data_IF_334050485850
#
_entry.id   IF_334050485850
#
_cell.length_a   1.000
_cell.length_b   1.000
_cell.length_c   1.000
_cell.angle_alpha   90.00
_cell.angle_beta   90.00
_cell.angle_gamma   90.00
#
_symmetry.space_group_name_H-M   'P 1'
#
loop_
_entity.id
_entity.type
_entity.pdbx_description
1 polymer ?
#
# COMPACT_ATOMS: atom_id res chain seq x y z
N UNK A 1 -15.27 -21.50 -15.99
CA UNK A 1 -15.69 -21.58 -14.63
C UNK A 1 -15.51 -19.65 -14.47
N UNK A 2 -16.90 -19.29 -13.80
CA UNK A 2 -16.85 -18.07 -14.00
C UNK A 2 -16.28 -17.03 -13.18
N UNK A 3 -15.61 -15.95 -13.44
CA UNK A 3 -15.24 -14.70 -12.78
C UNK A 3 -16.29 -13.99 -12.21
N UNK A 4 -16.60 -14.45 -10.84
CA UNK A 4 -16.89 -13.87 -10.03
C UNK A 4 -17.02 -12.37 -9.87
N UNK A 5 -18.13 -11.58 -10.04
CA UNK A 5 -18.13 -10.35 -9.20
C UNK A 5 -18.66 -9.83 -8.36
N UNK A 6 -17.86 -9.53 -7.11
CA UNK A 6 -18.65 -9.29 -6.06
C UNK A 6 -18.66 -7.97 -5.68
N UNK A 7 -19.91 -7.92 -5.33
CA UNK A 7 -20.32 -6.23 -5.00
C UNK A 7 -19.91 -5.99 -3.21
N UNK A 8 -19.22 -4.78 -3.07
CA UNK A 8 -18.74 -3.86 -1.80
C UNK A 8 -17.61 -4.55 -1.09
N UNK A 9 -16.40 -3.58 -1.08
CA UNK A 9 -17.04 -2.34 -0.80
C UNK A 9 -15.77 -1.40 -1.24
N UNK A 10 -16.15 -0.36 -1.85
CA UNK A 10 -15.24 0.51 -1.80
C UNK A 10 -13.85 0.79 -2.90
N UNK A 11 -13.75 1.02 -4.46
CA UNK A 11 -13.11 2.37 -4.90
C UNK A 11 -13.77 2.89 -5.60
N UNK A 12 -14.24 4.14 -4.86
CA UNK A 12 -15.09 5.31 -5.82
C UNK A 12 -14.98 5.91 -7.07
N UNK A 13 -13.77 4.60 -7.78
CA UNK A 13 -13.33 5.19 -9.08
C UNK A 13 -13.95 4.70 -10.21
N UNK A 14 -14.67 5.90 -11.07
CA UNK A 14 -15.02 5.56 -12.29
C UNK A 14 -14.25 4.55 -13.04
N UNK A 15 -14.98 3.65 -13.71
CA UNK A 15 -14.20 2.68 -14.48
C UNK A 15 -13.92 2.83 -16.08
N UNK A 16 -12.75 2.39 -16.49
CA UNK A 16 -12.46 2.24 -18.04
C UNK A 16 -11.80 1.49 -18.75
N UNK A 17 -12.08 1.66 -20.17
CA UNK A 17 -10.88 0.25 -20.67
C UNK A 17 -9.27 1.41 -20.27
N UNK A 18 -8.63 -0.18 -20.64
CA UNK A 18 -6.95 0.28 -20.60
C UNK A 18 -6.39 1.60 -21.39
N UNK A 19 -7.38 1.18 -22.43
CA UNK A 19 -7.27 1.87 -23.36
C UNK A 19 -7.23 3.10 -23.52
N UNK A 20 -8.66 3.76 -22.86
CA UNK A 20 -8.83 4.81 -22.99
C UNK A 20 -8.24 5.70 -21.91
N UNK A 21 -7.60 4.85 -21.21
CA UNK A 21 -6.54 6.12 -19.85
C UNK A 21 -4.96 6.03 -20.49
N UNK A 22 -4.65 5.31 -21.53
CA UNK A 22 -3.24 4.75 -22.06
C UNK A 22 -2.84 4.04 -21.78
N UNK A 23 -3.58 2.68 -21.42
CA UNK A 23 -2.49 1.52 -20.89
C UNK A 23 -2.71 0.92 -22.04
N UNK A 24 -2.31 -0.47 -22.17
CA UNK A 24 -2.34 -1.12 -23.08
C UNK A 24 -3.72 -2.25 -22.91
N UNK A 25 -4.11 -2.12 -24.65
CA UNK A 25 -5.93 -3.16 -24.18
C UNK A 25 -5.61 -4.06 -23.57
N UNK A 26 -4.51 -4.83 -23.94
CA UNK A 26 -3.94 -6.31 -23.29
C UNK A 26 -3.43 -6.62 -22.32
N UNK A 27 -3.54 -5.16 -21.34
CA UNK A 27 -2.91 -6.02 -19.73
C UNK A 27 -3.43 -6.53 -18.85
N UNK A 28 -4.52 -6.63 -18.99
CA UNK A 28 -5.61 -7.63 -18.03
C UNK A 28 -5.41 -8.88 -18.20
N UNK A 29 -5.40 -9.29 -19.70
CA UNK A 29 -5.43 -10.86 -20.37
C UNK A 29 -3.40 -11.01 -20.48
N UNK A 30 -2.77 -10.23 -20.48
CA UNK A 30 -0.79 -10.08 -20.44
C UNK A 30 -0.77 -10.51 -18.51
N UNK A 31 -1.34 -10.25 -17.89
CA UNK A 31 -1.08 -10.70 -16.56
C UNK A 31 -2.11 -12.27 -15.76
N UNK A 32 -3.05 -12.44 -17.04
CA UNK A 32 -3.72 -13.51 -16.42
C UNK A 32 -3.42 -14.54 -17.43
N UNK A 33 -2.52 -14.48 -18.34
CA UNK A 33 -1.52 -15.44 -19.07
C UNK A 33 0.03 -15.55 -18.00
N UNK A 34 0.56 -14.26 -17.08
CA UNK A 34 1.82 -14.13 -16.93
C UNK A 34 1.08 -15.29 -15.73
N UNK A 35 0.32 -14.78 -15.10
CA UNK A 35 -0.17 -15.66 -13.80
C UNK A 35 -0.54 -17.03 -13.96
N UNK A 36 -0.87 -17.30 -14.99
CA UNK A 36 -1.35 -19.16 -15.59
C UNK A 36 0.13 -19.70 -15.79
N UNK A 37 0.71 -19.15 -15.87
CA UNK A 37 2.25 -19.33 -16.19
C UNK A 37 3.31 -19.38 -15.03
N UNK A 38 2.95 -19.05 -13.73
CA UNK A 38 3.57 -19.09 -12.69
C UNK A 38 4.90 -17.99 -12.76
N UNK A 39 4.86 -17.03 -13.42
CA UNK A 39 5.76 -16.02 -13.67
C UNK A 39 5.99 -14.98 -12.75
N UNK A 40 4.48 -14.84 -11.60
CA UNK A 40 4.23 -13.69 -10.46
C UNK A 40 4.01 -14.63 -9.58
N UNK A 41 5.25 -15.40 -8.74
CA UNK A 41 4.86 -16.13 -7.72
C UNK A 41 4.84 -15.19 -6.46
N UNK A 42 3.27 -15.66 -5.56
CA UNK A 42 2.56 -14.55 -4.54
C UNK A 42 1.60 -13.53 -4.68
N UNK A 43 1.26 -13.26 -6.36
CA UNK A 43 0.53 -12.31 -6.64
C UNK A 43 -0.73 -12.85 -6.45
N UNK A 44 -1.39 -12.01 -5.43
CA UNK A 44 -2.50 -11.87 -5.43
C UNK A 44 -3.79 -11.31 -5.63
N UNK A 45 -3.73 -10.19 -6.44
CA UNK A 45 -4.16 -9.01 -6.67
C UNK A 45 -3.37 -8.00 -7.89
N UNK A 46 -3.59 -7.33 -8.17
CA UNK A 46 -3.42 -6.33 -8.97
C UNK A 46 -4.46 -5.05 -9.76
N UNK A 47 -4.02 -3.99 -9.47
CA UNK A 47 -4.65 -3.05 -9.70
C UNK A 47 -4.29 -1.82 -9.89
N UNK A 48 -4.95 -1.42 -11.11
CA UNK A 48 -4.08 -0.33 -12.16
C UNK A 48 -5.35 1.19 -12.03
N UNK A 49 -5.01 2.95 -11.84
CA UNK A 49 -6.11 3.53 -11.38
C UNK A 49 -5.07 4.40 -12.30
N UNK A 50 -5.71 4.77 -13.58
CA UNK A 50 -4.98 6.04 -14.27
C UNK A 50 -6.29 7.02 -14.71
N UNK A 51 -5.57 8.28 -14.73
CA UNK A 51 -6.89 9.77 -14.40
C UNK A 51 -7.76 9.28 -13.96
N UNK A 52 -8.05 9.16 -12.69
CA UNK A 52 -8.93 9.02 -11.90
C UNK A 52 -9.73 7.61 -12.58
N UNK A 53 -9.27 6.87 -13.12
CA UNK A 53 -10.03 5.57 -13.86
C UNK A 53 -9.45 4.47 -12.91
N UNK A 54 -10.33 3.59 -12.73
CA UNK A 54 -10.01 2.47 -12.84
C UNK A 54 -10.04 2.02 -13.88
N UNK A 55 -8.63 1.39 -14.48
CA UNK A 55 -8.39 0.50 -15.59
C UNK A 55 -8.22 -0.93 -15.54
N UNK A 56 -7.88 -1.63 -14.49
CA UNK A 56 -7.28 -2.97 -14.75
C UNK A 56 -7.77 -3.63 -12.96
N UNK A 57 -8.20 -4.31 -13.08
CA UNK A 57 -8.57 -4.86 -11.23
C UNK A 57 -8.62 -6.23 -11.90
N UNK A 58 -7.66 -7.32 -10.94
CA UNK A 58 -7.28 -8.66 -10.80
C UNK A 58 -7.03 -9.17 -9.69
N UNK A 59 -7.34 -10.74 -9.03
CA UNK A 59 -7.72 -11.08 -8.04
C UNK A 59 -6.99 -12.36 -8.62
N UNK A 60 -6.29 -13.23 -7.98
CA UNK A 60 -5.91 -14.49 -7.99
C UNK A 60 -5.79 -15.56 -6.94
N UNK A 61 -5.71 -17.07 -7.01
CA UNK A 61 -5.89 -17.54 -5.73
C UNK A 61 -4.41 -18.03 -5.82
N UNK A 62 -4.24 -17.94 -4.24
CA UNK A 62 -3.04 -18.55 -4.08
C UNK A 62 -2.52 -18.64 -2.40
N UNK A 63 -1.62 -19.08 -1.40
CA UNK A 63 -1.20 -19.46 -0.40
C UNK A 63 -0.80 -17.79 0.14
N UNK A 64 -1.46 -17.72 1.37
CA UNK A 64 -0.88 -16.50 1.90
C UNK A 64 -0.50 -16.72 3.17
N UNK A 65 0.10 -15.69 3.95
CA UNK A 65 1.01 -15.97 4.92
C UNK A 65 0.67 -14.73 6.09
N UNK A 66 0.51 -15.02 7.29
CA UNK A 66 0.95 -13.84 8.09
C UNK A 66 1.78 -13.96 9.31
N UNK A 67 2.76 -13.40 9.82
CA UNK A 67 4.31 -13.45 10.31
C UNK A 67 4.91 -14.83 9.42
N UNK A 68 5.21 -15.68 8.47
CA UNK A 68 5.68 -16.86 8.77
C UNK A 68 4.35 -18.00 8.88
N UNK A 69 3.21 -17.64 9.60
CA UNK A 69 2.07 -18.54 9.40
C UNK A 69 2.04 -18.74 8.28
N UNK A 70 1.14 -20.05 8.00
CA UNK A 70 0.54 -19.99 6.57
C UNK A 70 -1.24 -20.07 7.01
N UNK A 71 -1.76 -19.27 6.00
CA UNK A 71 -3.30 -18.87 5.96
C UNK A 71 -3.56 -20.05 4.82
N UNK A 72 -4.93 -20.19 5.19
CA UNK A 72 -5.80 -21.28 4.11
C UNK A 72 -5.81 -20.34 2.08
N UNK A 73 -5.61 -21.21 1.70
CA UNK A 73 -5.79 -21.08 0.60
C UNK A 73 -7.22 -20.33 0.22
N UNK A 74 -6.71 -18.77 -0.47
CA UNK A 74 -8.29 -18.06 0.02
C UNK A 74 -8.40 -17.78 -1.81
N UNK A 75 -9.39 -17.80 -2.02
CA UNK A 75 -10.21 -16.90 -3.17
C UNK A 75 -9.57 -15.47 -3.26
N UNK A 76 -8.48 -14.95 -3.50
CA UNK A 76 -7.95 -13.31 -2.89
C UNK A 76 -9.06 -12.52 -3.66
N UNK A 77 -9.48 -11.95 -2.91
CA UNK A 77 -10.85 -10.48 -3.94
C UNK A 77 -10.67 -8.73 -3.01
N UNK A 78 -11.14 -8.03 -3.43
CA UNK A 78 -11.60 -6.36 -2.68
C UNK A 78 -11.52 -6.83 -1.66
N UNK A 79 -12.64 -7.34 -0.56
CA UNK A 79 -12.98 -7.39 0.40
C UNK A 79 -11.95 -8.19 1.53
N UNK A 80 -11.14 -9.19 1.11
CA UNK A 80 -10.34 -10.15 1.94
C UNK A 80 -8.72 -8.95 2.36
N UNK A 81 -8.65 -8.93 3.90
CA UNK A 81 -7.55 -8.71 4.43
C UNK A 81 -6.26 -8.99 4.29
N UNK A 82 -5.79 -8.12 3.87
CA UNK A 82 -4.39 -9.07 3.45
C UNK A 82 -3.37 -8.00 4.72
N UNK A 83 -2.24 -9.01 5.05
CA UNK A 83 -1.02 -8.52 6.24
C UNK A 83 0.33 -7.37 5.76
N UNK A 84 -0.27 -5.92 5.50
CA UNK A 84 0.15 -5.05 4.77
C UNK A 84 1.46 -4.67 4.76
N UNK A 85 1.80 -5.14 6.45
CA UNK A 85 3.23 -5.00 7.01
C UNK A 85 3.82 -3.10 7.14
N UNK A 86 4.85 -2.71 5.67
CA UNK A 86 5.29 -1.83 5.89
C UNK A 86 4.62 -1.00 5.22
N UNK A 87 3.65 -1.18 4.43
CA UNK A 87 2.88 -0.08 3.79
C UNK A 87 1.82 0.73 4.91
N UNK A 88 2.05 0.37 6.27
CA UNK A 88 1.41 1.02 7.25
C UNK A 88 2.85 2.28 7.05
N UNK A 89 3.92 2.39 6.87
CA UNK A 89 4.65 3.39 6.91
C UNK A 89 4.34 4.32 6.21
N UNK A 90 3.83 4.72 4.99
CA UNK A 90 2.72 5.08 3.86
C UNK A 90 1.93 6.06 4.56
N UNK A 91 1.05 5.28 5.14
CA UNK A 91 0.06 5.74 6.09
C UNK A 91 0.03 6.67 7.29
N UNK A 92 1.14 6.41 7.95
CA UNK A 92 1.62 7.40 8.79
C UNK A 92 2.07 8.47 8.28
N UNK A 93 2.55 8.60 7.78
CA UNK A 93 3.51 9.72 6.62
C UNK A 93 2.40 10.45 6.52
N UNK A 94 1.57 9.55 5.95
CA UNK A 94 0.68 10.92 5.36
C UNK A 94 -0.53 11.27 6.53
N UNK A 95 -1.04 10.61 7.37
CA UNK A 95 -1.18 11.20 8.94
C UNK A 95 -0.69 12.23 9.12
N UNK A 96 0.94 11.81 9.54
CA UNK A 96 1.46 13.03 9.88
C UNK A 96 1.68 14.15 9.50
N UNK A 97 1.40 14.33 7.83
CA UNK A 97 1.62 15.41 7.05
C UNK A 97 0.38 16.50 7.20
N UNK A 98 -1.20 15.35 6.99
CA UNK A 98 -2.08 16.04 7.90
C UNK A 98 -2.40 16.94 9.10
N UNK A 99 -1.57 16.04 9.96
CA UNK A 99 -1.38 16.80 10.95
C UNK A 99 -0.65 17.74 11.58
N UNK A 100 0.50 17.75 10.49
CA UNK A 100 1.57 19.02 10.07
C UNK A 100 0.73 20.13 9.59
N UNK A 101 -0.34 19.82 8.93
CA UNK A 101 -1.48 20.95 8.28
C UNK A 101 -2.06 21.82 9.18
N UNK A 102 -2.31 20.82 9.80
CA UNK A 102 -3.28 21.24 10.98
C UNK A 102 -2.83 21.74 12.50
N UNK A 103 -1.24 21.66 12.05
CA UNK A 103 -0.22 22.43 13.37
C UNK A 103 -0.31 21.79 14.71
N UNK A 104 -0.59 20.52 14.54
CA UNK A 104 -1.18 19.38 15.96
C UNK A 104 0.07 19.15 15.95
N UNK A 105 1.50 18.72 14.96
CA UNK A 105 2.71 17.63 15.01
C UNK A 105 4.00 19.09 15.05
N UNK A 106 4.85 18.92 15.47
CA UNK A 106 6.27 19.78 15.51
C UNK A 106 6.49 19.42 13.69
N UNK A 107 7.71 20.40 13.26
CA UNK A 107 8.16 20.78 11.64
C UNK A 107 8.87 19.33 11.68
N UNK A 108 9.09 19.04 10.23
CA UNK A 108 9.58 18.15 10.08
C UNK A 108 11.43 18.80 9.87
N UNK A 109 11.64 19.60 10.19
CA UNK A 109 12.78 19.82 10.83
C UNK A 109 13.24 20.28 12.00
N UNK A 110 12.38 20.01 12.73
CA UNK A 110 12.78 20.20 14.64
C UNK A 110 13.22 18.88 14.52
N UNK A 111 14.13 18.67 16.15
CA UNK A 111 14.68 17.40 16.19
C UNK A 111 13.99 16.88 17.31
N UNK A 112 13.91 15.16 16.55
CA UNK A 112 13.41 13.96 16.68
C UNK A 112 13.63 13.79 18.12
N UNK A 113 14.89 14.25 18.92
CA UNK A 113 14.60 14.03 20.14
C UNK A 113 14.04 14.58 21.52
N UNK A 114 13.32 15.90 20.77
CA UNK A 114 12.81 17.29 21.37
C UNK A 114 11.45 16.70 21.33
N UNK A 115 10.91 15.70 20.70
CA UNK A 115 9.17 15.55 20.80
C UNK A 115 9.02 13.60 21.93
N UNK A 116 10.39 13.70 22.30
CA UNK A 116 10.64 12.15 23.37
C UNK A 116 10.87 12.91 24.48
N UNK A 117 10.61 13.32 25.78
CA UNK A 117 11.21 13.57 26.34
C UNK A 117 11.52 12.00 27.37
N UNK A 118 11.16 11.17 27.68
CA UNK A 118 11.66 10.07 27.88
C UNK A 118 13.26 9.85 27.59
N UNK A 119 13.40 9.89 26.44
CA UNK A 119 14.58 9.87 25.74
C UNK A 119 15.82 11.04 25.54
N UNK A 120 15.67 11.34 26.71
CA UNK A 120 16.70 12.99 26.73
C UNK A 120 18.26 12.59 26.36
N UNK A 121 18.36 11.18 27.01
CA UNK A 121 19.90 10.50 26.93
C UNK A 121 20.68 10.68 25.60
N UNK A 122 19.19 10.42 24.33
CA UNK A 122 19.78 10.73 23.14
C UNK A 122 20.41 11.99 22.31
N UNK A 123 19.94 13.13 23.47
CA UNK A 123 20.46 14.36 22.72
C UNK A 123 21.91 13.87 23.33
N UNK A 124 22.60 13.60 24.21
CA UNK A 124 23.93 13.62 24.46
C UNK A 124 24.75 12.59 23.25
N UNK A 125 24.30 12.03 22.08
CA UNK A 125 25.01 11.70 21.19
C UNK A 125 25.08 12.65 20.19
N UNK A 126 26.59 12.92 19.55
CA UNK A 126 26.29 14.11 18.52
C UNK A 126 25.87 13.49 17.23
N UNK A 127 25.59 12.08 17.17
CA UNK A 127 24.82 11.98 15.51
C UNK A 127 23.14 11.87 15.89
N UNK A 128 22.90 11.40 16.77
CA UNK A 128 21.45 11.41 17.56
C UNK A 128 21.11 12.67 17.86
N UNK A 129 21.68 13.32 17.64
CA UNK A 129 21.11 14.82 18.58
C UNK A 129 20.49 15.36 16.90
N UNK A 130 20.97 15.03 16.13
CA UNK A 130 21.27 15.70 14.61
C UNK A 130 19.99 15.18 14.07
N UNK A 131 19.42 13.98 14.18
CA UNK A 131 18.35 13.53 13.67
C UNK A 131 16.89 14.47 13.85
N UNK A 132 16.45 15.02 12.47
CA UNK A 132 15.16 15.55 12.69
C UNK A 132 14.03 14.44 12.22
N UNK A 133 12.88 15.25 12.25
CA UNK A 133 11.47 14.39 12.36
C UNK A 133 11.10 13.96 10.98
N UNK A 134 11.86 14.70 9.90
CA UNK A 134 11.76 14.27 8.68
C UNK A 134 13.04 13.31 8.26
N UNK A 135 14.04 12.85 8.71
CA UNK A 135 14.78 11.69 8.92
C UNK A 135 14.16 10.64 8.63
N UNK A 136 13.08 10.18 9.80
CA UNK A 136 12.44 9.40 10.33
C UNK A 136 10.53 9.07 9.26
N UNK A 137 10.26 10.09 8.86
CA UNK A 137 9.20 9.96 7.49
C UNK A 137 9.63 9.18 6.43
#
# INVERSE_FOLDING_TARGET
MGIIASPGLVTGWPTARPEDVGLAADLGSRLDHAFGRHEYAGLHGFLAVRHGMLAVERYYPGQDERWGTPLPDYAHGPALLHDVRSITKSIVGLLYGLALHAGQVPAASEKLADAFPEYQHLKTDPLKRRITIGHVL
#
